data_IF_423243564110
#
_entry.id   IF_423243564110
#
_cell.length_a   1.000
_cell.length_b   1.000
_cell.length_c   1.000
_cell.angle_alpha   90.00
_cell.angle_beta   90.00
_cell.angle_gamma   90.00
#
_symmetry.space_group_name_H-M   'P 1'
#
loop_
_entity.id
_entity.type
_entity.pdbx_description
1 polymer ?
#
# COMPACT_ATOMS: atom_id res chain seq x y z
N UNK A 1 -18.21 58.59 18.43
CA UNK A 1 -17.63 59.23 16.78
C UNK A 1 -18.93 58.34 16.42
N UNK A 2 -20.20 58.76 15.51
CA UNK A 2 -21.53 58.14 14.89
C UNK A 2 -20.71 57.37 13.52
N UNK A 3 -20.58 56.36 13.49
CA UNK A 3 -20.33 55.73 12.26
C UNK A 3 -21.43 55.83 11.27
N UNK A 4 -21.04 56.77 9.98
CA UNK A 4 -22.13 57.67 8.90
C UNK A 4 -22.72 55.87 8.35
N UNK A 5 -24.03 55.51 8.62
CA UNK A 5 -24.89 54.15 8.04
C UNK A 5 -24.20 54.45 6.43
N UNK A 6 -24.42 55.41 6.32
CA UNK A 6 -23.83 55.38 4.18
C UNK A 6 -22.86 54.83 3.73
N UNK A 7 -21.79 55.28 4.26
CA UNK A 7 -20.22 54.73 4.49
C UNK A 7 -19.62 53.41 5.13
N UNK A 8 -20.59 52.65 5.64
CA UNK A 8 -20.69 50.80 6.32
C UNK A 8 -21.32 50.24 5.21
N UNK A 9 -22.63 51.05 4.89
CA UNK A 9 -23.38 50.45 3.28
C UNK A 9 -22.54 50.19 2.14
N UNK A 10 -21.77 51.33 1.75
CA UNK A 10 -20.76 50.92 1.18
C UNK A 10 -19.27 49.95 1.11
N UNK A 11 -18.79 50.05 2.22
CA UNK A 11 -17.86 49.08 2.60
C UNK A 11 -18.46 48.14 2.57
N UNK A 12 -19.41 47.56 3.00
CA UNK A 12 -20.14 45.99 2.95
C UNK A 12 -20.34 45.56 1.27
N UNK A 13 -20.94 46.51 0.47
CA UNK A 13 -20.91 46.20 -0.66
C UNK A 13 -20.29 46.12 -1.42
N UNK A 14 -19.18 46.80 -0.89
CA UNK A 14 -17.35 46.90 -1.89
C UNK A 14 -16.54 45.47 -1.31
N UNK A 15 -17.20 44.96 -0.14
CA UNK A 15 -16.49 43.63 0.43
C UNK A 15 -17.49 42.87 -0.29
N UNK A 16 -18.88 43.01 -0.29
CA UNK A 16 -19.44 41.13 -0.83
C UNK A 16 -19.30 41.38 -2.76
N UNK A 17 -18.83 42.85 -3.18
CA UNK A 17 -18.65 43.07 -4.93
C UNK A 17 -17.15 42.05 -4.89
N UNK A 18 -16.18 42.45 -3.96
CA UNK A 18 -15.46 41.67 -4.34
C UNK A 18 -14.99 40.51 -4.20
N UNK A 19 -15.59 39.67 -3.19
CA UNK A 19 -16.01 38.54 -2.97
C UNK A 19 -16.81 37.93 -3.72
N UNK A 20 -17.30 38.31 -4.70
CA UNK A 20 -18.57 37.77 -5.47
C UNK A 20 -17.02 38.09 -7.24
N UNK A 21 -16.19 38.62 -7.20
CA UNK A 21 -15.44 38.91 -8.39
C UNK A 21 -14.38 37.78 -8.32
N UNK A 22 -14.04 37.64 -6.29
CA UNK A 22 -12.79 36.85 -5.95
C UNK A 22 -13.05 35.16 -6.28
N UNK A 23 -14.36 35.05 -5.91
CA UNK A 23 -15.00 33.48 -5.66
C UNK A 23 -15.51 32.67 -6.87
N UNK A 24 -16.08 33.61 -7.90
CA UNK A 24 -16.44 32.36 -9.13
C UNK A 24 -15.53 31.32 -9.50
N UNK A 25 -14.33 31.63 -9.45
CA UNK A 25 -13.33 30.15 -9.70
C UNK A 25 -12.82 29.22 -8.33
N UNK A 26 -13.03 30.03 -7.47
CA UNK A 26 -13.18 28.95 -6.39
C UNK A 26 -14.79 28.14 -5.89
N UNK A 27 -15.48 29.07 -6.23
CA UNK A 27 -17.10 28.10 -5.94
C UNK A 27 -17.06 27.23 -7.32
N UNK A 28 -16.81 27.17 -8.28
CA UNK A 28 -16.72 26.57 -9.58
C UNK A 28 -15.77 25.75 -9.57
N UNK A 29 -14.50 25.57 -9.09
CA UNK A 29 -13.72 24.55 -8.61
C UNK A 29 -14.19 23.77 -7.23
N UNK A 30 -14.50 24.18 -6.45
CA UNK A 30 -15.20 23.56 -5.45
C UNK A 30 -16.77 22.85 -6.07
N UNK A 31 -17.55 23.39 -6.69
CA UNK A 31 -18.69 22.75 -7.09
C UNK A 31 -18.09 21.59 -8.21
N UNK A 32 -17.04 22.00 -8.81
CA UNK A 32 -16.10 21.23 -10.06
C UNK A 32 -15.57 19.90 -9.46
N UNK A 33 -14.99 20.18 -8.31
CA UNK A 33 -14.38 19.04 -7.80
C UNK A 33 -15.06 18.29 -6.76
N UNK A 34 -16.34 18.64 -6.19
CA UNK A 34 -17.44 17.90 -5.21
C UNK A 34 -18.79 16.75 -6.62
N UNK A 35 -18.75 17.41 -7.61
CA UNK A 35 -19.46 16.93 -9.04
C UNK A 35 -18.51 15.91 -9.30
N UNK A 36 -17.12 15.96 -9.38
CA UNK A 36 -15.95 14.75 -9.61
C UNK A 36 -15.98 14.11 -8.55
N UNK A 37 -15.93 13.92 -7.57
CA UNK A 37 -15.70 13.75 -6.74
C UNK A 37 -16.89 12.40 -6.03
N UNK A 38 -17.92 12.87 -6.01
CA UNK A 38 -19.43 12.32 -6.46
C UNK A 38 -19.63 11.55 -7.49
N UNK A 39 -19.62 11.78 -8.66
CA UNK A 39 -19.04 10.68 -9.67
C UNK A 39 -18.32 9.29 -9.66
N UNK A 40 -17.06 10.06 -8.75
CA UNK A 40 -16.19 8.56 -8.38
C UNK A 40 -16.81 8.05 -7.80
N UNK A 41 -17.33 8.24 -6.54
CA UNK A 41 -17.88 7.63 -5.65
C UNK A 41 -19.43 6.82 -5.62
N UNK A 42 -19.95 7.41 -6.92
CA UNK A 42 -21.32 6.87 -7.79
C UNK A 42 -20.54 5.62 -8.38
N UNK A 43 -19.76 5.38 -8.92
CA UNK A 43 -18.66 4.83 -10.26
C UNK A 43 -18.80 3.42 -9.32
N UNK A 44 -17.57 3.69 -8.21
CA UNK A 44 -17.38 3.09 -7.13
C UNK A 44 -18.46 1.90 -6.54
N UNK A 45 -19.63 2.93 -6.07
CA UNK A 45 -20.75 2.25 -5.73
C UNK A 45 -21.36 0.94 -6.57
N UNK A 46 -21.57 1.34 -8.07
CA UNK A 46 -21.80 0.66 -8.76
C UNK A 46 -20.66 -0.80 -9.42
N UNK A 47 -19.16 -0.74 -9.04
CA UNK A 47 -18.35 -0.97 -9.12
C UNK A 47 -18.47 -2.62 -7.99
N UNK A 48 -19.05 -1.83 -6.72
CA UNK A 48 -18.90 -2.42 -5.55
C UNK A 48 -20.14 -3.46 -5.30
N UNK A 49 -21.03 -2.72 -5.97
CA UNK A 49 -22.49 -3.78 -5.85
C UNK A 49 -22.16 -4.84 -7.10
N UNK A 50 -21.49 -4.65 -8.56
CA UNK A 50 -21.31 -5.46 -9.49
C UNK A 50 -19.93 -6.39 -8.55
N UNK A 51 -19.18 -6.47 -7.67
CA UNK A 51 -18.37 -6.98 -7.55
C UNK A 51 -19.51 -7.65 -5.81
N UNK A 52 -20.21 -7.23 -5.30
CA UNK A 52 -20.88 -7.92 -4.24
C UNK A 52 -21.85 -9.19 -5.16
N UNK A 53 -22.18 -8.58 -6.08
CA UNK A 53 -22.96 -10.09 -6.73
C UNK A 53 -22.48 -11.10 -7.45
N UNK A 54 -20.81 -10.96 -7.86
CA UNK A 54 -19.76 -11.64 -7.97
C UNK A 54 -20.03 -12.52 -6.88
N UNK A 55 -20.24 -13.44 -6.61
CA UNK A 55 -20.34 -14.24 -5.13
C UNK A 55 -18.93 -14.32 -4.88
N UNK A 56 -18.01 -14.18 -4.06
CA UNK A 56 -16.79 -14.24 -3.65
C UNK A 56 -16.62 -15.56 -3.23
N UNK A 57 -16.94 -16.53 -3.26
CA UNK A 57 -16.71 -17.68 -3.49
C UNK A 57 -17.16 -18.35 -4.04
N UNK A 58 -17.30 -17.90 -5.58
CA UNK A 58 -17.11 -18.59 -6.63
C UNK A 58 -15.68 -18.44 -7.57
N UNK A 59 -15.19 -19.63 -7.30
CA UNK A 59 -13.93 -20.36 -7.92
C UNK A 59 -14.20 -20.53 -8.76
N UNK A 60 -13.20 -19.51 -10.18
CA UNK A 60 -13.26 -20.23 -11.85
C UNK A 60 -12.36 -21.23 -11.93
N UNK A 61 -10.95 -21.54 -10.51
CA UNK A 61 -9.82 -22.20 -10.76
C UNK A 61 -10.52 -23.62 -10.98
N UNK A 62 -9.94 -24.11 -11.96
CA UNK A 62 -9.90 -25.81 -11.85
C UNK A 62 -8.97 -26.33 -10.89
N UNK A 63 -9.10 -27.76 -10.74
CA UNK A 63 -8.09 -28.43 -9.94
C UNK A 63 -7.08 -28.16 -9.70
N UNK A 64 -6.18 -27.45 -8.67
CA UNK A 64 -4.81 -27.11 -8.59
C UNK A 64 -4.02 -28.25 -7.26
N UNK A 65 -3.23 -28.68 -7.51
CA UNK A 65 -2.18 -29.79 -7.13
C UNK A 65 -1.08 -28.77 -6.44
N UNK A 66 -1.17 -29.02 -5.13
CA UNK A 66 -0.17 -28.14 -4.03
C UNK A 66 0.91 -28.76 -3.50
N UNK A 67 2.25 -28.54 -4.54
CA UNK A 67 3.41 -29.15 -4.18
C UNK A 67 4.76 -28.31 -3.74
N UNK A 68 3.91 -27.50 -2.62
CA UNK A 68 4.67 -26.91 -2.07
C UNK A 68 5.60 -27.59 -0.69
N UNK A 69 6.99 -26.99 -0.40
CA UNK A 69 7.12 -28.11 0.59
C UNK A 69 7.40 -26.86 1.53
N UNK A 70 6.51 -25.81 1.32
CA UNK A 70 6.52 -24.76 2.91
C UNK A 70 5.45 -25.38 3.70
N UNK A 71 5.86 -25.00 4.57
CA UNK A 71 4.06 -25.51 5.57
C UNK A 71 3.77 -23.81 5.99
N UNK A 72 4.50 -22.65 5.53
CA UNK A 72 3.83 -21.43 5.87
C UNK A 72 4.69 -20.49 4.75
N UNK A 73 3.58 -19.85 3.98
CA UNK A 73 4.03 -18.88 2.73
C UNK A 73 3.61 -17.70 3.23
N UNK A 74 4.24 -16.60 3.46
CA UNK A 74 3.63 -15.26 3.80
C UNK A 74 3.51 -14.01 2.38
N UNK A 75 3.19 -13.36 2.27
CA UNK A 75 2.86 -12.67 1.29
C UNK A 75 3.11 -11.27 1.88
N UNK A 76 4.00 -10.20 1.66
CA UNK A 76 3.84 -8.77 2.26
C UNK A 76 3.39 -7.99 0.87
N UNK A 77 2.74 -7.69 1.28
CA UNK A 77 2.18 -6.74 0.20
C UNK A 77 2.46 -4.95 0.63
N UNK A 78 3.76 -4.18 -0.14
CA UNK A 78 4.12 -3.19 0.19
C UNK A 78 3.42 -1.88 0.35
N UNK A 79 3.41 -0.75 0.22
CA UNK A 79 2.90 0.63 -0.38
C UNK A 79 3.61 1.53 -0.63
N UNK A 80 3.55 1.76 -2.09
CA UNK A 80 4.21 3.22 -3.07
C UNK A 80 5.49 3.01 -2.22
N UNK A 81 6.35 1.90 -2.64
CA UNK A 81 7.54 1.39 -2.44
C UNK A 81 8.81 1.17 -3.39
N UNK A 82 9.44 1.94 -3.84
CA UNK A 82 10.43 1.92 -4.82
C UNK A 82 11.76 1.12 -4.59
N UNK A 83 11.75 0.04 -5.44
CA UNK A 83 13.17 -0.76 -5.10
C UNK A 83 14.61 0.25 -5.22
N UNK A 84 14.59 1.48 -5.66
CA UNK A 84 15.80 1.68 -6.06
C UNK A 84 16.34 3.48 -4.11
N UNK A 85 15.36 2.84 -3.95
CA UNK A 85 15.18 3.54 -2.38
C UNK A 85 15.46 2.21 -1.12
N UNK A 86 16.05 1.09 -1.77
CA UNK A 86 16.23 0.40 -0.67
C UNK A 86 17.76 0.04 -0.87
N UNK A 87 18.44 -0.15 0.70
CA UNK A 87 19.63 -0.60 0.68
C UNK A 87 20.44 -1.77 -0.44
N UNK A 88 19.27 -2.65 -0.25
CA UNK A 88 19.55 -4.44 -0.29
C UNK A 88 19.45 -3.90 -2.20
N UNK A 89 19.13 -2.93 -3.27
CA UNK A 89 18.87 -2.83 -4.42
C UNK A 89 20.20 -1.71 -4.35
N UNK A 90 20.89 -1.06 -3.52
CA UNK A 90 22.31 -0.32 -4.10
C UNK A 90 21.52 1.36 -3.96
N UNK A 91 20.61 1.45 -2.80
CA UNK A 91 20.54 2.91 -2.34
C UNK A 91 21.68 2.99 -0.96
N UNK A 92 22.25 4.52 -1.28
CA UNK A 92 23.67 4.52 -0.02
C UNK A 92 22.93 4.78 1.41
N UNK A 93 21.68 4.65 1.74
CA UNK A 93 21.56 4.84 3.09
C UNK A 93 21.28 3.45 3.64
N UNK A 94 22.03 3.01 4.72
CA UNK A 94 21.45 1.78 5.14
C UNK A 94 20.26 1.54 5.42
N UNK A 95 18.81 1.40 5.43
CA UNK A 95 17.60 1.56 5.08
C UNK A 95 17.05 0.05 5.23
N UNK A 96 17.63 -0.79 5.14
CA UNK A 96 16.84 -2.14 4.71
C UNK A 96 18.29 -3.39 5.69
N UNK A 97 18.40 -3.29 6.59
CA UNK A 97 19.86 -4.51 7.29
C UNK A 97 19.40 -5.54 7.38
N UNK A 98 18.06 -6.06 7.36
CA UNK A 98 17.86 -7.08 7.81
C UNK A 98 17.77 -7.88 6.29
N UNK A 99 17.29 -7.31 5.14
CA UNK A 99 17.43 -7.56 3.71
C UNK A 99 18.62 -7.08 3.21
N UNK A 100 19.42 -6.26 3.31
CA UNK A 100 20.77 -6.56 2.76
C UNK A 100 22.19 -7.67 3.46
N UNK A 101 21.49 -8.60 5.07
CA UNK A 101 22.37 -9.54 5.29
C UNK A 101 21.53 -11.07 4.67
N UNK A 102 20.53 -10.90 4.88
CA UNK A 102 19.72 -12.07 4.74
C UNK A 102 19.94 -12.98 3.14
N UNK A 103 20.15 -14.44 3.15
CA UNK A 103 20.35 -14.76 1.94
C UNK A 103 18.55 -14.99 1.28
N UNK A 104 18.74 -15.13 -0.36
CA UNK A 104 17.39 -14.93 -0.74
C UNK A 104 17.09 -14.66 -2.21
N UNK A 105 16.21 -13.93 -3.07
CA UNK A 105 16.39 -14.22 -4.49
C UNK A 105 15.69 -12.46 -4.30
N UNK A 106 16.58 -11.92 -5.18
CA UNK A 106 16.29 -10.12 -5.31
C UNK A 106 16.16 -10.07 -6.65
N UNK A 107 15.11 -9.54 -7.10
CA UNK A 107 14.65 -9.37 -8.58
C UNK A 107 14.88 -7.83 -8.73
N UNK A 108 15.75 -8.08 -9.79
CA UNK A 108 16.26 -6.52 -10.07
C UNK A 108 15.20 -5.73 -11.38
N UNK A 109 14.89 -4.85 -11.87
CA UNK A 109 13.91 -4.42 -13.01
C UNK A 109 12.67 -5.16 -13.06
N UNK A 110 12.18 -5.25 -11.93
CA UNK A 110 10.66 -5.31 -11.55
C UNK A 110 10.10 -3.99 -11.49
N UNK A 111 8.44 -4.27 -11.70
CA UNK A 111 7.75 -3.13 -12.15
C UNK A 111 6.51 -3.38 -11.93
N UNK A 112 5.44 -2.67 -11.38
CA UNK A 112 4.05 -2.79 -10.99
C UNK A 112 3.13 -2.71 -11.91
N UNK A 113 2.37 -3.21 -12.15
CA UNK A 113 0.78 -3.02 -12.99
C UNK A 113 0.58 -1.65 -13.57
N UNK A 114 0.49 -0.57 -12.54
CA UNK A 114 -0.21 0.54 -12.39
C UNK A 114 0.58 1.30 -11.22
N UNK A 115 0.83 2.45 -11.37
CA UNK A 115 1.18 4.14 -10.71
C UNK A 115 -0.19 3.72 -9.08
N UNK A 116 -0.52 3.24 -9.10
CA UNK A 116 -2.00 3.56 -8.45
C UNK A 116 -2.19 1.77 -7.33
N UNK A 117 -2.71 2.01 -5.92
CA UNK A 117 -2.62 0.97 -5.46
C UNK A 117 -3.58 0.07 -6.08
N UNK A 118 -5.22 0.21 -6.42
CA UNK A 118 -6.36 -0.41 -6.58
C UNK A 118 -6.28 -1.31 -8.18
N UNK A 119 -5.66 0.18 -9.28
CA UNK A 119 -5.32 -0.31 -10.50
C UNK A 119 -4.38 -1.58 -10.59
N UNK A 120 -3.26 -1.28 -9.65
CA UNK A 120 -2.13 -2.45 -9.99
C UNK A 120 -2.75 -3.39 -9.23
N UNK A 121 -2.86 -3.66 -7.84
CA UNK A 121 -3.26 -5.14 -7.38
C UNK A 121 -4.33 -5.64 -7.67
N UNK A 122 -5.18 -5.05 -8.49
CA UNK A 122 -6.44 -5.90 -8.97
C UNK A 122 -5.69 -6.73 -10.57
N UNK A 123 -4.91 -5.64 -11.04
CA UNK A 123 -4.19 -7.03 -12.18
C UNK A 123 -3.21 -7.72 -11.60
N UNK A 124 -2.21 -7.56 -10.68
CA UNK A 124 -1.57 -8.38 -10.08
C UNK A 124 -2.13 -9.38 -9.29
N UNK A 125 -2.87 -9.45 -8.32
CA UNK A 125 -3.41 -10.97 -7.48
C UNK A 125 -5.13 -11.19 -8.82
N UNK A 126 -5.27 -11.60 -9.85
CA UNK A 126 -6.09 -11.82 -10.61
C UNK A 126 -5.86 -12.13 -11.49
N UNK A 127 -6.33 -13.43 -12.24
CA UNK A 127 -6.08 -13.76 -13.43
C UNK A 127 -6.58 -13.17 -14.30
N UNK A 128 -5.71 -12.53 -15.31
CA UNK A 128 -5.59 -11.24 -17.01
C UNK A 128 -6.51 -12.01 -17.76
N UNK A 129 -6.78 -13.01 -18.13
CA UNK A 129 -6.77 -13.89 -19.42
C UNK A 129 -6.03 -13.55 -20.58
N UNK A 130 -6.01 -14.70 -21.44
CA UNK A 130 -5.28 -14.50 -22.45
C UNK A 130 -5.58 -13.47 -23.95
N UNK A 131 -6.56 -12.65 -23.38
CA UNK A 131 -6.68 -11.38 -24.42
C UNK A 131 -6.34 -10.15 -24.33
N UNK A 132 -5.68 -9.38 -24.84
CA UNK A 132 -4.93 -8.27 -24.98
C UNK A 132 -5.59 -7.36 -24.05
N UNK A 133 -6.87 -7.56 -23.80
CA UNK A 133 -7.87 -6.28 -22.24
C UNK A 133 -7.60 -7.01 -21.53
N UNK A 134 -6.59 -6.32 -20.75
CA UNK A 134 -6.30 -6.38 -18.95
C UNK A 134 -7.82 -6.01 -18.10
N UNK A 135 -8.28 -6.91 -17.97
CA UNK A 135 -9.51 -7.11 -17.01
C UNK A 135 -9.52 -7.77 -16.03
N UNK A 136 -9.49 -7.46 -14.82
CA UNK A 136 -9.69 -8.20 -13.35
C UNK A 136 -10.52 -9.25 -13.31
N UNK A 137 -10.20 -10.41 -13.19
CA UNK A 137 -10.99 -11.51 -13.26
C UNK A 137 -10.79 -12.13 -11.67
N UNK A 138 -12.09 -11.43 -11.13
CA UNK A 138 -12.00 -11.45 -9.67
C UNK A 138 -12.44 -13.09 -8.67
N UNK A 139 -12.94 -13.60 -9.60
CA UNK A 139 -13.32 -15.65 -9.52
C UNK A 139 -12.32 -15.91 -9.73
N UNK A 140 -11.44 -15.54 -10.17
CA UNK A 140 -9.73 -16.31 -10.47
C UNK A 140 -8.45 -15.53 -9.70
N UNK A 141 -9.02 -14.67 -9.07
CA UNK A 141 -7.94 -14.06 -7.52
C UNK A 141 -6.59 -15.85 -6.98
N UNK A 142 -5.85 -14.80 -6.79
CA UNK A 142 -4.78 -15.28 -5.99
C UNK A 142 -5.26 -16.06 -4.72
N UNK A 143 -6.35 -15.28 -4.62
CA UNK A 143 -6.61 -16.12 -2.99
C UNK A 143 -7.66 -17.24 -3.07
N UNK A 144 -8.30 -17.10 -3.99
CA UNK A 144 -9.53 -18.18 -4.42
C UNK A 144 -8.26 -19.37 -5.44
N UNK A 145 -7.12 -19.13 -5.96
CA UNK A 145 -6.32 -20.05 -6.60
C UNK A 145 -5.73 -20.89 -5.28
N UNK A 146 -5.22 -20.37 -3.75
CA UNK A 146 -5.20 -21.16 -2.67
C UNK A 146 -5.68 -21.15 -2.30
N UNK A 147 -6.89 -20.83 -2.09
CA UNK A 147 -8.16 -21.85 -1.37
C UNK A 147 -8.03 -23.23 -2.22
N UNK A 148 -8.25 -23.67 -3.70
CA UNK A 148 -8.49 -23.96 -4.26
C UNK A 148 -7.32 -25.50 -4.21
N UNK A 149 -6.19 -25.21 -3.75
CA UNK A 149 -4.68 -25.62 -3.71
C UNK A 149 -4.65 -26.21 -2.41
N UNK A 150 -6.10 -25.65 -1.54
CA UNK A 150 -5.90 -26.74 -0.21
C UNK A 150 -5.30 -25.93 0.68
N UNK A 151 -5.16 -24.61 0.83
CA UNK A 151 -4.55 -23.30 1.61
C UNK A 151 -5.30 -23.20 3.03
N UNK A 152 -4.95 -22.71 4.47
CA UNK A 152 -5.63 -22.06 5.44
C UNK A 152 -5.35 -20.86 4.72
N UNK A 153 -6.21 -19.87 4.21
CA UNK A 153 -5.69 -18.64 3.81
C UNK A 153 -5.96 -17.70 4.86
N UNK A 154 -5.22 -16.35 5.23
CA UNK A 154 -5.23 -15.39 5.98
C UNK A 154 -5.02 -13.96 5.50
N UNK A 155 -5.95 -13.02 5.20
CA UNK A 155 -5.48 -12.01 5.04
C UNK A 155 -5.24 -10.94 5.87
N UNK A 156 -4.42 -10.00 6.33
CA UNK A 156 -4.11 -9.26 7.20
C UNK A 156 -3.84 -7.97 6.86
N UNK A 157 -4.83 -6.77 7.47
CA UNK A 157 -4.30 -5.72 5.96
C UNK A 157 -4.29 -4.44 7.25
N UNK A 158 -3.44 -3.03 7.16
CA UNK A 158 -3.62 -1.92 7.71
C UNK A 158 -4.21 -0.86 6.71
N UNK A 159 -4.24 -1.35 5.93
CA UNK A 159 -5.36 -0.61 4.63
C UNK A 159 -6.42 -1.02 5.02
N UNK A 160 -7.58 -0.18 4.76
CA UNK A 160 -9.21 0.15 5.32
C UNK A 160 -10.10 -1.10 4.72
N UNK A 161 -11.48 -1.15 4.99
CA UNK A 161 -12.20 -2.48 4.55
C UNK A 161 -12.94 -1.68 3.13
N UNK A 162 -13.52 -0.55 3.91
CA UNK A 162 -14.63 0.04 2.66
C UNK A 162 -14.03 1.34 2.11
N UNK A 163 -14.25 1.75 1.20
CA UNK A 163 -13.28 3.17 0.73
C UNK A 163 -13.05 3.17 -0.35
N UNK A 164 -13.14 3.99 -1.22
CA UNK A 164 -13.01 4.51 -2.43
C UNK A 164 -11.34 3.88 -2.77
N UNK A 165 -10.61 3.33 -1.82
CA UNK A 165 -9.07 2.95 -2.74
C UNK A 165 -9.47 1.50 -1.71
N UNK A 166 -10.33 1.14 -1.14
CA UNK A 166 -9.74 -0.26 -0.67
C UNK A 166 -10.79 -1.11 -1.11
N UNK A 167 -12.00 -0.91 -1.58
CA UNK A 167 -12.97 -1.95 -2.01
C UNK A 167 -13.07 -3.26 -3.16
N UNK A 168 -12.06 -2.44 -4.24
CA UNK A 168 -11.79 -3.88 -5.13
C UNK A 168 -10.60 -4.63 -4.26
N UNK A 169 -10.00 -4.40 -3.83
CA UNK A 169 -8.75 -5.14 -3.23
C UNK A 169 -9.35 -5.94 -1.71
N UNK A 170 -10.44 -5.14 -0.47
CA UNK A 170 -10.84 -5.79 0.11
C UNK A 170 -12.21 -7.08 -0.30
N UNK A 171 -12.28 -7.11 -1.60
CA UNK A 171 -13.27 -7.63 -2.38
C UNK A 171 -12.00 -9.43 -2.38
N UNK A 172 -10.95 -8.57 -3.32
CA UNK A 172 -10.26 -10.10 -2.87
C UNK A 172 -9.64 -10.64 -1.52
N UNK A 173 -9.70 -9.62 -1.21
CA UNK A 173 -9.43 -10.42 0.67
C UNK A 173 -10.53 -10.83 0.97
N UNK A 174 -11.65 -10.60 1.04
CA UNK A 174 -12.91 -11.20 2.01
C UNK A 174 -12.84 -12.63 0.94
N UNK A 175 -12.25 -13.52 0.37
CA UNK A 175 -11.91 -14.71 -0.71
C UNK A 175 -11.24 -15.59 0.48
N UNK A 176 -10.33 -14.93 1.42
CA UNK A 176 -9.26 -15.48 2.97
C UNK A 176 -10.45 -16.24 3.37
N UNK A 177 -9.93 -17.29 3.63
CA UNK A 177 -10.39 -17.84 5.01
C UNK A 177 -11.00 -17.31 6.01
N UNK A 178 -9.86 -16.52 6.61
CA UNK A 178 -9.34 -15.66 7.72
C UNK A 178 -8.68 -14.25 7.52
N UNK A 179 -9.62 -13.16 7.54
CA UNK A 179 -9.63 -11.82 7.72
C UNK A 179 -9.13 -11.32 8.82
N UNK A 180 -8.15 -10.35 8.71
CA UNK A 180 -7.95 -9.15 10.24
C UNK A 180 -7.57 -8.10 9.42
N UNK A 181 -8.94 -6.96 9.53
CA UNK A 181 -8.09 -5.24 8.99
C UNK A 181 -8.40 -4.68 10.16
N UNK A 182 -6.64 -3.84 10.92
CA UNK A 182 -6.79 -3.75 12.02
C UNK A 182 -6.79 -2.09 12.39
N UNK A 183 -7.18 -1.61 10.86
CA UNK A 183 -8.51 -0.10 11.70
C UNK A 183 -9.40 -0.40 11.71
N UNK A 184 -10.35 -1.51 11.37
CA UNK A 184 -11.62 -1.57 12.35
C UNK A 184 -11.90 -1.63 13.88
N UNK A 185 -10.43 -1.72 14.06
CA UNK A 185 -10.22 -1.68 16.12
C UNK A 185 -9.09 -0.65 16.25
N UNK A 186 -8.15 -0.30 15.85
CA UNK A 186 -7.90 1.16 16.00
C UNK A 186 -7.33 1.62 14.84
N UNK A 187 -7.88 2.87 14.45
CA UNK A 187 -7.84 3.83 13.91
C UNK A 187 -6.56 5.00 13.57
N UNK A 188 -5.70 4.81 14.33
CA UNK A 188 -4.14 4.77 14.48
C UNK A 188 -2.74 3.45 14.30
N UNK A 189 -3.48 2.44 14.26
CA UNK A 189 -2.32 1.75 13.90
C UNK A 189 -1.93 1.32 12.98
N UNK A 190 -0.30 1.05 12.98
CA UNK A 190 0.97 1.23 12.51
C UNK A 190 1.21 0.01 11.32
N UNK A 191 1.43 0.20 10.95
CA UNK A 191 2.00 -1.78 10.46
C UNK A 191 2.83 -2.74 11.20
N UNK A 192 3.30 -1.78 11.78
CA UNK A 192 4.17 -2.60 13.10
C UNK A 192 3.25 -3.42 13.90
N UNK A 193 2.46 -2.60 14.32
CA UNK A 193 0.90 -3.42 15.21
C UNK A 193 0.47 -5.13 14.66
N UNK A 194 0.53 -5.21 13.46
CA UNK A 194 0.36 -6.22 12.85
C UNK A 194 1.14 -7.68 12.82
N UNK A 195 1.94 -7.26 13.92
CA UNK A 195 3.10 -8.89 14.18
C UNK A 195 2.78 -9.23 14.91
N UNK A 196 1.69 -8.70 15.76
CA UNK A 196 0.93 -9.79 16.92
C UNK A 196 0.04 -10.61 16.44
N UNK A 197 -0.96 -9.62 15.22
CA UNK A 197 -1.61 -11.12 14.08
C UNK A 197 -1.16 -11.72 13.44
N UNK A 198 -0.17 -11.27 12.80
CA UNK A 198 1.06 -12.47 12.06
C UNK A 198 1.26 -13.55 13.17
N UNK A 199 2.29 -13.06 13.71
CA UNK A 199 2.54 -14.17 14.90
C UNK A 199 1.74 -15.08 15.70
N UNK A 200 0.50 -14.28 16.05
CA UNK A 200 -1.06 -15.41 16.48
C UNK A 200 -1.04 -16.03 15.12
N UNK A 201 -0.98 -16.06 14.16
CA UNK A 201 -1.68 -16.76 12.90
C UNK A 201 -0.46 -17.84 12.27
N UNK A 202 0.57 -17.17 12.53
CA UNK A 202 2.17 -18.22 12.45
C UNK A 202 1.51 -19.18 13.33
N UNK A 203 1.57 -19.05 14.92
CA UNK A 203 0.90 -20.02 15.78
C UNK A 203 -0.32 -21.19 15.73
N UNK A 204 -1.23 -20.52 15.23
CA UNK A 204 -2.47 -20.89 15.49
C UNK A 204 -2.00 -22.55 14.29
N UNK A 205 -2.65 -23.61 15.32
CA UNK A 205 -2.73 -24.88 14.41
C UNK A 205 -3.52 -25.12 13.38
N UNK A 206 -3.06 -25.58 12.13
CA UNK A 206 -3.49 -26.01 11.05
C UNK A 206 -3.29 -27.12 10.64
N UNK A 207 -4.07 -27.78 9.96
CA UNK A 207 -3.93 -29.04 9.46
C UNK A 207 -3.57 -29.28 7.97
N UNK A 208 -3.70 -28.00 7.06
CA UNK A 208 -3.54 -26.93 6.39
C UNK A 208 -2.18 -26.64 6.05
N UNK A 209 -1.16 -26.45 4.67
CA UNK A 209 -0.64 -25.75 4.68
C UNK A 209 -1.06 -23.70 5.31
N UNK A 210 -0.49 -22.91 5.27
CA UNK A 210 -0.94 -21.48 5.16
C UNK A 210 -0.45 -20.73 4.53
N UNK A 211 -0.99 -20.17 4.07
CA UNK A 211 -1.01 -18.48 2.92
C UNK A 211 -1.41 -17.18 3.69
N UNK A 212 -0.41 -16.69 4.39
CA UNK A 212 -0.75 -15.14 4.97
C UNK A 212 -0.32 -14.55 4.49
N UNK A 213 -1.64 -13.44 4.16
CA UNK A 213 -1.06 -11.80 3.07
C UNK A 213 -0.61 -10.69 4.11
N UNK A 214 -0.41 -9.77 3.74
CA UNK A 214 0.17 -8.88 5.27
C UNK A 214 -0.09 -7.52 3.48
N UNK A 215 -1.21 -6.72 3.86
CA UNK A 215 -0.88 -5.41 3.36
C UNK A 215 -0.69 -4.63 3.90
N UNK A 216 0.50 -3.58 3.60
CA UNK A 216 0.92 -2.81 4.57
C UNK A 216 0.28 -1.45 3.96
N UNK A 217 0.59 -0.28 5.11
CA UNK A 217 0.50 1.12 4.89
C UNK A 217 1.09 2.32 4.73
N UNK A 218 2.18 2.00 5.77
CA UNK A 218 3.05 2.96 6.38
C UNK A 218 3.54 3.86 5.38
N UNK A 219 4.19 3.24 4.06
CA UNK A 219 4.62 4.23 3.62
C UNK A 219 3.95 5.23 2.55
N UNK A 220 2.76 5.04 2.60
CA UNK A 220 1.46 6.23 1.65
C UNK A 220 1.74 7.07 2.58
N UNK A 221 1.48 6.96 3.84
CA UNK A 221 1.89 8.04 5.12
C UNK A 221 3.07 8.19 5.91
N UNK A 222 4.03 8.70 4.97
CA UNK A 222 5.57 8.55 5.24
C UNK A 222 5.77 10.24 6.06
N UNK A 223 5.20 11.02 5.47
CA UNK A 223 5.01 12.53 5.93
C UNK A 223 4.49 12.70 6.80
N UNK A 224 3.19 11.86 7.14
CA UNK A 224 2.83 12.26 9.12
C UNK A 224 3.26 11.41 9.71
N UNK A 225 4.36 9.80 9.36
CA UNK A 225 4.59 9.61 10.58
C UNK A 225 6.43 9.47 10.99
N UNK A 226 7.03 10.85 9.63
CA UNK A 226 8.29 11.11 10.01
C UNK A 226 8.90 11.24 11.48
N UNK A 227 7.38 11.69 12.18
CA UNK A 227 7.92 12.82 13.70
C UNK A 227 8.28 11.24 14.62
N UNK A 228 7.19 10.32 14.56
CA UNK A 228 7.08 9.09 15.37
C UNK A 228 8.49 8.22 15.15
N UNK A 229 8.95 8.09 13.57
CA UNK A 229 9.43 7.52 13.20
C UNK A 229 11.26 8.11 13.26
N UNK A 230 11.47 8.94 14.02
CA UNK A 230 13.05 9.34 14.24
C UNK A 230 13.95 8.37 14.62
N UNK A 231 13.78 7.64 15.87
CA UNK A 231 14.27 6.54 16.16
C UNK A 231 14.96 5.49 14.98
N UNK A 232 13.70 5.30 14.13
CA UNK A 232 14.43 4.56 12.80
C UNK A 232 15.28 5.40 11.93
N UNK A 233 15.00 6.61 12.06
CA UNK A 233 15.99 7.18 10.82
C UNK A 233 17.63 6.88 11.39
N UNK A 234 18.85 6.38 10.01
CA UNK A 234 20.06 6.22 10.28
C UNK A 234 20.76 7.28 10.24
N UNK A 235 21.35 7.68 10.88
CA UNK A 235 22.64 8.55 11.36
C UNK A 235 23.53 8.97 9.68
N UNK A 236 23.16 8.02 9.17
CA UNK A 236 23.92 8.42 7.52
C UNK A 236 23.07 9.91 6.88
N UNK A 237 24.16 10.65 7.01
CA UNK A 237 23.79 11.77 5.82
C UNK A 237 23.37 11.74 4.47
N UNK A 238 22.04 12.20 4.03
CA UNK A 238 21.77 12.56 2.40
C UNK A 238 22.56 13.40 1.79
N UNK A 239 23.43 13.33 1.56
CA UNK A 239 24.64 14.44 1.04
C UNK A 239 23.80 15.23 -0.35
N UNK A 240 23.19 14.50 -0.98
CA UNK A 240 22.48 15.24 -2.43
C UNK A 240 21.36 15.70 -1.81
N UNK A 241 21.11 15.99 -0.78
CA UNK A 241 19.54 16.64 -0.85
C UNK A 241 20.53 18.17 0.35
N UNK A 242 19.03 19.47 -0.16
CA UNK A 242 19.19 20.74 0.74
C UNK A 242 18.74 19.64 2.27
N UNK A 243 18.99 20.81 2.89
CA UNK A 243 18.21 20.93 4.30
C UNK A 243 16.88 20.52 4.67
N UNK A 244 16.40 21.14 3.72
CA UNK A 244 14.43 21.87 3.82
C UNK A 244 14.15 20.16 3.43
N UNK A 245 14.91 19.23 1.95
CA UNK A 245 14.56 18.54 1.12
C UNK A 245 14.70 17.29 1.86
N UNK A 246 15.93 17.36 2.39
CA UNK A 246 16.05 16.49 2.95
C UNK A 246 14.88 15.19 4.34
N UNK A 247 14.20 16.20 4.85
CA UNK A 247 13.18 15.54 6.01
C UNK A 247 11.91 14.73 5.26
N UNK A 248 11.64 14.78 3.98
CA UNK A 248 10.76 14.01 3.18
C UNK A 248 11.80 12.92 3.20
N UNK A 249 12.59 13.06 2.27
CA UNK A 249 13.42 11.89 1.97
C UNK A 249 13.91 10.74 3.26
N UNK A 250 14.33 11.45 3.91
CA UNK A 250 14.22 10.61 5.57
C UNK A 250 13.43 9.91 6.22
N UNK A 251 11.83 10.78 6.10
CA UNK A 251 10.86 10.11 6.21
C UNK A 251 10.56 8.90 5.39
N UNK A 252 10.19 8.90 4.10
CA UNK A 252 10.39 7.64 3.20
C UNK A 252 11.32 6.63 3.91
N UNK A 253 12.71 6.95 3.81
CA UNK A 253 13.72 5.93 4.42
C UNK A 253 13.38 5.26 5.49
N UNK A 254 12.72 6.16 6.47
CA UNK A 254 12.13 5.54 7.62
C UNK A 254 11.02 4.43 7.44
N UNK A 255 9.94 4.73 6.48
CA UNK A 255 9.30 3.93 6.48
C UNK A 255 9.23 2.40 5.56
N UNK A 256 11.00 2.56 4.84
CA UNK A 256 11.58 1.37 4.26
C UNK A 256 11.90 0.54 5.06
N UNK A 257 12.88 1.94 6.61
CA UNK A 257 13.17 0.63 7.17
C UNK A 257 12.15 -0.27 8.62
N UNK A 258 11.30 0.74 8.83
CA UNK A 258 10.10 0.09 9.14
C UNK A 258 9.76 -1.53 8.51
N UNK A 259 9.50 -1.59 7.16
CA UNK A 259 8.94 -2.78 6.47
C UNK A 259 10.25 -3.26 6.60
N UNK A 260 11.47 -2.94 6.49
CA UNK A 260 12.56 -4.29 6.74
C UNK A 260 12.46 -4.75 8.23
N UNK A 261 11.88 -3.97 8.99
CA UNK A 261 12.03 -4.65 10.11
C UNK A 261 10.51 -5.47 10.58
N UNK A 262 9.55 -5.48 9.93
CA UNK A 262 8.88 -5.89 10.04
C UNK A 262 8.23 -7.45 9.34
N UNK A 263 9.66 -7.08 8.24
CA UNK A 263 9.75 -8.88 8.01
C UNK A 263 10.96 -9.41 8.46
N UNK A 264 11.75 -8.69 9.02
CA UNK A 264 12.95 -9.50 9.86
C UNK A 264 11.97 -10.26 10.91
N UNK A 265 11.15 -9.60 11.86
CA UNK A 265 10.63 -9.96 13.03
C UNK A 265 9.72 -11.28 12.78
N UNK A 266 9.01 -11.19 11.59
CA UNK A 266 8.49 -12.21 11.42
C UNK A 266 9.46 -13.59 10.58
N UNK A 267 10.52 -13.48 9.95
CA UNK A 267 11.36 -13.94 9.61
C UNK A 267 11.74 -14.76 11.12
N UNK A 268 12.53 -14.28 11.95
CA UNK A 268 13.06 -14.70 12.93
C UNK A 268 11.73 -15.57 14.33
N UNK A 269 10.36 -14.99 14.29
CA UNK A 269 9.60 -16.07 14.50
C UNK A 269 9.73 -17.35 13.36
N UNK A 270 9.41 -17.26 12.09
CA UNK A 270 9.47 -18.42 11.39
C UNK A 270 10.94 -19.26 11.83
N UNK A 271 11.37 -18.95 12.03
CA UNK A 271 12.99 -19.54 12.01
C UNK A 271 13.04 -19.90 13.79
N UNK A 272 13.02 -19.52 14.50
CA UNK A 272 12.66 -19.81 15.90
C UNK A 272 11.50 -20.98 16.58
N UNK A 273 10.79 -21.23 15.46
CA UNK A 273 10.10 -22.34 15.55
C UNK A 273 10.31 -23.55 14.46
N UNK A 274 11.52 -23.15 13.61
CA UNK A 274 11.69 -24.25 12.61
C UNK A 274 10.75 -24.69 12.08
N UNK A 275 9.73 -23.82 11.05
CA UNK A 275 9.21 -24.13 10.31
C UNK A 275 9.56 -24.03 8.78
N UNK A 276 9.07 -24.61 8.42
CA UNK A 276 9.49 -23.99 6.67
C UNK A 276 8.70 -23.67 5.94
N UNK A 277 9.51 -22.36 5.65
CA UNK A 277 8.56 -21.31 4.79
C UNK A 277 9.30 -20.76 3.68
N UNK A 278 8.06 -19.66 3.17
CA UNK A 278 8.75 -18.95 2.08
C UNK A 278 8.17 -17.32 2.50
N UNK A 279 8.80 -16.54 2.29
CA UNK A 279 8.05 -15.26 2.32
C UNK A 279 8.47 -14.56 1.14
N UNK A 280 7.29 -13.90 0.63
CA UNK A 280 7.71 -12.60 -0.63
C UNK A 280 7.24 -11.23 -0.44
N UNK A 281 7.99 -10.57 -0.55
CA UNK A 281 7.98 -9.20 -0.64
C UNK A 281 7.78 -8.11 -2.20
N UNK A 282 6.83 -7.82 -2.57
CA UNK A 282 6.48 -6.72 -3.27
C UNK A 282 5.76 -5.20 -2.67
N UNK A 283 6.09 -4.43 -3.37
CA UNK A 283 5.15 -3.35 -3.31
C UNK A 283 3.92 -3.07 -4.24
N UNK A 284 3.02 -2.63 -4.31
CA UNK A 284 1.66 -2.33 -5.34
C UNK A 284 1.86 -1.18 -6.05
N UNK A 285 2.90 -0.35 -5.94
CA UNK A 285 3.49 0.24 -6.49
C UNK A 285 5.30 1.38 -6.49
N UNK A 286 5.26 2.11 -7.27
CA UNK A 286 6.22 2.91 -6.57
C UNK A 286 6.18 4.59 -6.12
N UNK A 287 6.84 5.36 -6.65
CA UNK A 287 6.56 6.54 -6.33
C UNK A 287 7.48 7.74 -7.46
N UNK A 288 6.75 8.48 -7.60
CA UNK A 288 7.93 9.22 -8.44
C UNK A 288 8.48 10.44 -7.20
N UNK A 289 9.49 10.89 -7.61
CA UNK A 289 9.84 12.22 -7.00
C UNK A 289 8.86 13.19 -7.30
N UNK A 290 9.18 14.32 -7.31
CA UNK A 290 8.60 15.84 -7.49
C UNK A 290 8.75 16.55 -7.00
N UNK A 291 9.03 18.12 -7.20
CA UNK A 291 9.72 18.81 -6.32
C UNK A 291 8.55 20.40 -6.74
N UNK A 292 8.43 20.89 -5.49
CA UNK A 292 7.12 22.30 -5.27
C UNK A 292 8.11 23.42 -5.55
N UNK A 293 6.95 24.66 -5.33
CA UNK A 293 7.89 25.73 -5.98
C UNK A 293 9.15 26.67 -4.85
N UNK A 294 8.77 25.95 -3.62
CA UNK A 294 9.94 26.28 -2.46
C UNK A 294 11.16 24.96 -2.69
N UNK A 295 10.67 24.38 -3.46
CA UNK A 295 12.49 23.29 -4.08
C UNK A 295 12.07 22.27 -2.93
N UNK A 296 10.90 21.89 -2.23
CA UNK A 296 10.94 20.70 -1.43
C UNK A 296 10.40 19.36 -2.27
N UNK A 297 11.20 18.37 -2.10
CA UNK A 297 10.82 17.08 -2.41
C UNK A 297 10.24 16.38 -2.16
N UNK A 298 8.63 15.96 -2.72
CA UNK A 298 7.53 15.30 -2.29
C UNK A 298 7.26 14.01 -3.20
N UNK A 299 6.49 13.07 -2.92
CA UNK A 299 6.51 11.83 -3.53
C UNK A 299 5.21 11.46 -3.97
N UNK A 300 4.75 11.24 -4.90
CA UNK A 300 3.69 11.72 -5.85
C UNK A 300 3.19 10.29 -6.72
N UNK A 301 1.82 9.72 -6.99
CA UNK A 301 1.85 9.16 -8.20
C UNK A 301 2.03 9.88 -9.61
N UNK A 302 2.22 9.50 -10.32
CA UNK A 302 2.19 9.88 -12.04
C UNK A 302 2.60 9.19 -13.00
N UNK A 303 1.80 9.16 -14.20
CA UNK A 303 1.95 7.36 -14.99
C UNK A 303 2.81 7.57 -15.77
N UNK A 304 3.12 9.06 -15.94
CA UNK A 304 4.15 9.31 -17.31
C UNK A 304 6.14 8.79 -16.58
N UNK A 305 5.63 8.70 -15.37
CA UNK A 305 6.94 8.24 -15.03
C UNK A 305 7.24 6.81 -14.61
N UNK A 306 8.57 6.25 -15.03
CA UNK A 306 8.90 4.72 -14.66
C UNK A 306 8.80 4.93 -13.16
N UNK A 307 9.67 5.60 -13.02
CA UNK A 307 9.78 5.35 -10.88
C UNK A 307 8.41 4.98 -10.85
N UNK A 308 7.04 5.55 -10.89
CA UNK A 308 5.88 5.30 -10.21
C UNK A 308 5.56 4.01 -10.47
N UNK A 309 6.12 3.03 -11.69
CA UNK A 309 6.13 1.60 -11.62
C UNK A 309 7.33 0.60 -11.10
N UNK A 310 7.88 1.09 -10.59
CA UNK A 310 9.55 0.51 -10.23
C UNK A 310 9.53 0.34 -8.73
N UNK A 311 9.53 -1.31 -8.67
CA UNK A 311 9.32 -1.57 -7.39
C UNK A 311 10.10 -2.66 -7.17
N UNK A 312 10.33 -3.11 -5.55
CA UNK A 312 11.02 -4.18 -4.96
C UNK A 312 10.20 -5.79 -5.54
N UNK A 313 11.10 -6.48 -5.81
CA UNK A 313 10.37 -8.02 -5.45
C UNK A 313 11.21 -9.01 -4.88
N UNK A 314 10.66 -9.31 -3.64
CA UNK A 314 11.87 -9.93 -2.98
C UNK A 314 11.36 -11.29 -2.33
N UNK A 315 11.83 -12.41 -2.55
CA UNK A 315 11.55 -14.13 -2.06
C UNK A 315 12.47 -14.62 -0.74
N UNK A 316 12.05 -14.97 0.18
CA UNK A 316 13.42 -15.27 1.12
C UNK A 316 12.68 -16.99 1.67
N UNK A 317 13.21 -17.86 2.10
CA UNK A 317 13.01 -19.15 2.35
C UNK A 317 13.69 -19.13 3.10
N UNK A 318 13.37 -20.71 4.23
CA UNK A 318 14.00 -21.18 4.90
C UNK A 318 14.90 -21.73 4.44
N UNK A 319 14.74 -21.98 3.41
CA UNK A 319 16.16 -23.26 2.69
C UNK A 319 17.14 -22.26 2.08
N UNK A 320 17.25 -20.74 2.17
CA UNK A 320 18.46 -20.05 1.70
C UNK A 320 19.88 -20.25 2.53
N UNK A 321 20.64 -20.58 1.91
CA UNK A 321 21.91 -20.53 2.66
C UNK A 321 22.59 -20.07 2.52
#
# INVERSE_FOLDING_TARGET
MKIDPIRNRLYTLTVLSCYLVLTPNMLSKLAFNALHGMKEYISELIQFKKLNSLNSENNEWGEITNDSKYEINILFIGEMMRSDYLNVYGYNEKNTPFLSSVNGTFVHNFYSADTHTVPSLRIMLTYQGENSKIEPNYPKSFINAANNAGYDTYWISNQGLIGEYDTPISFIAKSATHKYFIKLHDNNAEDHDMLKVINYYISKPSKKKKLIVVHLFDSHGYGSLCDQNKKFMTENKLLKYSETNKKDVECYSSAVTKTDKIISETYKTLNSKNIKFSIVYFSDHGSSESTDNAGNIFYKHEDNDKAGYKIPLIRITSDDT
#
